data_IF_050466301638
#
_entry.id   IF_050466301638
#
_cell.length_a   1.000
_cell.length_b   1.000
_cell.length_c   1.000
_cell.angle_alpha   90.00
_cell.angle_beta   90.00
_cell.angle_gamma   90.00
#
_symmetry.space_group_name_H-M   'P 1'
#
loop_
_entity.id
_entity.type
_entity.pdbx_description
1 polymer ?
#
# COMPACT_ATOMS: atom_id res chain seq x y z
N UNK A 1 -39.23 -8.03 -18.88
CA UNK A 1 -38.42 -6.57 -18.37
C UNK A 1 -37.55 -7.06 -16.93
N UNK A 2 -36.10 -7.47 -17.51
CA UNK A 2 -35.05 -8.08 -16.33
C UNK A 2 -34.38 -6.47 -15.58
N UNK A 3 -34.97 -6.92 -14.30
CA UNK A 3 -34.83 -5.69 -13.32
C UNK A 3 -33.82 -4.98 -13.65
N UNK A 4 -33.07 -3.96 -13.91
CA UNK A 4 -31.70 -3.55 -13.98
C UNK A 4 -30.60 -3.99 -12.57
N UNK A 5 -31.26 -4.02 -11.04
CA UNK A 5 -30.93 -5.16 -10.17
C UNK A 5 -30.40 -6.56 -10.65
N UNK A 6 -31.08 -6.86 -11.35
CA UNK A 6 -30.71 -8.73 -11.60
C UNK A 6 -29.57 -8.65 -12.26
N UNK A 7 -29.62 -7.90 -13.80
CA UNK A 7 -28.57 -7.76 -14.39
C UNK A 7 -27.02 -7.36 -13.60
N UNK A 8 -27.26 -6.72 -12.82
CA UNK A 8 -26.01 -6.01 -11.63
C UNK A 8 -25.77 -7.09 -10.73
N UNK A 9 -26.27 -8.18 -10.33
CA UNK A 9 -26.50 -9.07 -9.35
C UNK A 9 -25.39 -9.94 -10.00
N UNK A 10 -26.01 -10.24 -11.36
CA UNK A 10 -25.57 -11.20 -12.18
C UNK A 10 -24.14 -10.81 -12.47
N UNK A 11 -23.87 -9.81 -12.93
CA UNK A 11 -22.24 -9.26 -13.21
C UNK A 11 -21.80 -9.75 -11.88
N UNK A 12 -21.84 -9.43 -10.57
CA UNK A 12 -21.20 -9.46 -9.50
C UNK A 12 -21.01 -10.87 -9.07
N UNK A 13 -22.14 -12.12 -9.11
CA UNK A 13 -21.84 -13.43 -9.17
C UNK A 13 -20.92 -13.57 -10.15
N UNK A 14 -21.27 -13.43 -11.86
CA UNK A 14 -19.78 -13.76 -12.69
C UNK A 14 -18.79 -13.56 -12.27
N UNK A 15 -18.56 -12.20 -11.44
CA UNK A 15 -17.03 -11.61 -11.49
C UNK A 15 -16.61 -12.22 -9.83
N UNK A 16 -17.30 -13.05 -9.27
CA UNK A 16 -17.04 -13.83 -7.64
C UNK A 16 -16.40 -15.13 -8.60
N UNK A 17 -17.73 -15.65 -9.55
CA UNK A 17 -16.98 -17.18 -10.01
C UNK A 17 -15.75 -17.42 -10.57
N UNK A 18 -15.70 -15.95 -11.28
CA UNK A 18 -14.18 -15.70 -11.96
C UNK A 18 -13.10 -15.51 -10.93
N UNK A 19 -13.45 -14.77 -9.86
CA UNK A 19 -12.64 -14.45 -8.83
C UNK A 19 -11.83 -16.29 -8.31
N UNK A 20 -12.91 -17.10 -7.71
CA UNK A 20 -12.84 -18.37 -7.17
C UNK A 20 -11.94 -19.10 -8.23
N UNK A 21 -12.17 -18.87 -9.77
CA UNK A 21 -11.50 -19.86 -10.66
C UNK A 21 -9.87 -19.66 -10.65
N UNK A 22 -9.54 -18.24 -10.30
CA UNK A 22 -8.46 -17.64 -10.16
C UNK A 22 -7.46 -18.32 -9.24
N UNK A 23 -7.88 -18.64 -8.05
CA UNK A 23 -7.27 -19.48 -6.91
C UNK A 23 -7.21 -21.19 -7.21
N UNK A 24 -8.09 -21.23 -8.11
CA UNK A 24 -7.57 -23.39 -8.77
C UNK A 24 -6.37 -22.75 -9.95
N UNK A 25 -6.11 -22.10 -10.26
CA UNK A 25 -4.85 -22.25 -11.37
C UNK A 25 -3.40 -21.96 -10.73
N UNK A 26 -3.23 -21.49 -9.57
CA UNK A 26 -2.07 -21.24 -9.09
C UNK A 26 -1.74 -22.89 -8.43
N UNK A 27 -1.90 -23.99 -8.41
CA UNK A 27 -1.66 -25.31 -8.19
C UNK A 27 -1.09 -26.35 -8.59
N UNK A 28 -0.90 -25.53 -10.23
CA UNK A 28 -0.34 -26.49 -11.00
C UNK A 28 0.73 -25.61 -11.73
N UNK A 29 1.60 -25.00 -11.54
CA UNK A 29 2.67 -24.81 -12.85
C UNK A 29 3.81 -24.48 -11.50
N UNK A 30 4.43 -25.49 -11.27
CA UNK A 30 5.70 -25.77 -10.73
C UNK A 30 6.30 -26.48 -11.27
N UNK A 31 7.67 -25.69 -12.57
CA UNK A 31 8.40 -26.68 -13.18
C UNK A 31 9.59 -25.30 -14.14
N UNK A 32 10.30 -25.12 -13.73
CA UNK A 32 11.59 -24.74 -14.60
C UNK A 32 11.79 -23.33 -14.86
N UNK A 33 12.14 -22.59 -13.59
CA UNK A 33 13.28 -21.96 -13.52
C UNK A 33 13.89 -21.92 -12.40
N UNK A 34 15.52 -22.14 -12.82
CA UNK A 34 16.44 -22.38 -11.92
C UNK A 34 16.45 -21.69 -10.36
N UNK A 35 16.62 -22.75 -9.47
CA UNK A 35 16.61 -22.38 -8.10
C UNK A 35 17.90 -22.12 -7.75
N UNK A 36 18.00 -20.88 -6.66
CA UNK A 36 19.05 -20.91 -5.65
C UNK A 36 17.96 -20.86 -4.58
N UNK A 37 17.31 -21.72 -3.99
CA UNK A 37 17.16 -21.43 -2.67
C UNK A 37 17.76 -21.50 -1.63
N UNK A 38 17.77 -19.29 -1.54
CA UNK A 38 17.94 -19.45 -0.15
C UNK A 38 16.52 -19.13 0.27
N UNK A 39 16.29 -19.98 1.20
CA UNK A 39 14.91 -20.35 2.31
C UNK A 39 15.37 -19.20 3.23
N UNK A 40 14.55 -18.12 2.85
CA UNK A 40 14.30 -16.79 4.17
C UNK A 40 12.98 -17.22 4.91
N UNK A 41 13.87 -17.80 6.02
CA UNK A 41 12.96 -17.47 7.34
C UNK A 41 12.52 -16.56 7.20
N UNK A 42 10.82 -16.37 6.96
CA UNK A 42 10.56 -14.93 7.49
C UNK A 42 10.01 -15.33 8.59
N UNK A 43 10.69 -14.62 9.85
CA UNK A 43 10.16 -14.51 10.88
C UNK A 43 8.86 -13.61 10.76
N UNK A 44 7.93 -13.72 11.48
CA UNK A 44 6.15 -13.82 11.61
C UNK A 44 6.46 -12.79 12.25
N UNK A 45 7.32 -11.95 12.85
CA UNK A 45 7.71 -11.03 13.95
C UNK A 45 7.16 -9.62 12.82
N UNK A 46 7.41 -9.32 11.79
CA UNK A 46 7.68 -8.19 11.54
C UNK A 46 8.06 -8.42 9.43
N UNK A 47 6.32 -9.14 9.25
CA UNK A 47 6.18 -9.28 7.90
C UNK A 47 5.77 -7.19 7.52
N UNK A 48 6.47 -6.92 6.58
CA UNK A 48 6.29 -5.33 6.11
C UNK A 48 5.55 -5.19 4.38
N UNK A 49 4.93 -4.09 4.00
CA UNK A 49 4.52 -4.23 2.74
C UNK A 49 5.86 -4.43 2.14
N UNK A 50 5.06 -5.33 0.38
CA UNK A 50 5.87 -5.15 -0.28
C UNK A 50 6.51 -4.17 -0.99
N UNK A 51 7.41 -4.30 -1.11
CA UNK A 51 7.78 -2.74 -2.29
C UNK A 51 7.45 -2.31 -3.10
N UNK A 52 7.21 -0.80 -3.35
CA UNK A 52 6.52 -0.22 -4.09
C UNK A 52 4.78 -0.65 -4.51
N UNK A 53 4.36 -1.48 -3.42
CA UNK A 53 2.79 -1.61 -2.96
C UNK A 53 1.92 -0.18 -2.79
N UNK A 54 1.01 -0.07 -3.40
CA UNK A 54 -0.06 0.73 -2.89
C UNK A 54 -0.08 1.09 -1.24
N UNK A 55 -0.33 -0.57 -0.69
CA UNK A 55 -0.23 -0.20 1.05
C UNK A 55 0.66 0.08 1.31
N UNK A 56 1.99 0.50 1.20
CA UNK A 56 2.99 0.97 1.44
C UNK A 56 2.33 1.90 2.22
N UNK A 57 1.53 3.02 1.33
CA UNK A 57 1.32 3.88 2.22
C UNK A 57 0.17 3.94 3.29
N UNK A 58 -0.06 2.80 3.43
CA UNK A 58 -0.77 2.78 4.64
C UNK A 58 -0.03 3.06 5.75
N UNK A 59 1.56 3.01 6.13
CA UNK A 59 2.45 3.46 7.17
C UNK A 59 2.59 4.94 7.50
N UNK A 60 2.01 5.75 6.10
CA UNK A 60 1.77 7.17 6.17
C UNK A 60 1.14 7.43 6.94
N UNK A 61 -0.64 6.87 7.29
CA UNK A 61 -1.81 7.27 7.89
C UNK A 61 -1.35 7.79 9.54
N UNK A 62 -0.44 7.15 9.98
CA UNK A 62 -0.20 7.65 11.35
C UNK A 62 0.54 9.16 11.33
N UNK A 63 0.44 9.63 10.21
CA UNK A 63 0.60 11.33 9.89
C UNK A 63 -0.34 12.17 9.42
N UNK A 64 -1.44 11.05 9.31
CA UNK A 64 -2.59 11.93 8.95
C UNK A 64 -3.12 12.32 10.42
N UNK A 65 -3.48 12.28 11.51
CA UNK A 65 -3.24 12.59 12.68
C UNK A 65 -2.65 13.88 13.14
N UNK A 66 -1.54 14.31 12.93
CA UNK A 66 -0.82 15.76 12.40
C UNK A 66 -1.75 16.75 11.76
N UNK A 67 -2.05 15.99 10.53
CA UNK A 67 -2.52 16.89 8.90
C UNK A 67 -3.53 17.69 10.10
N UNK A 68 -4.13 16.98 10.90
CA UNK A 68 -5.78 17.94 11.81
C UNK A 68 -5.50 18.54 12.87
N UNK A 69 -3.96 19.06 13.29
CA UNK A 69 -3.57 19.13 14.47
C UNK A 69 -2.73 20.69 14.11
N UNK A 70 -2.07 20.20 12.80
CA UNK A 70 -0.12 20.73 12.56
C UNK A 70 -0.57 21.53 11.17
N UNK A 71 -1.50 21.36 10.27
CA UNK A 71 -1.94 21.86 8.87
C UNK A 71 -3.00 22.78 9.17
N UNK A 72 -3.03 23.88 8.42
CA UNK A 72 -1.62 24.24 6.95
C UNK A 72 -0.40 24.93 7.84
N UNK A 73 0.69 24.70 6.67
CA UNK A 73 2.26 25.59 7.76
C UNK A 73 1.77 27.22 8.15
N UNK A 74 0.99 27.34 7.52
CA UNK A 74 0.82 29.09 8.19
C UNK A 74 0.23 29.31 9.83
N UNK A 75 -0.11 27.91 10.43
CA UNK A 75 -0.56 27.93 11.47
C UNK A 75 0.96 27.39 12.60
N UNK A 76 1.75 26.21 11.80
CA UNK A 76 2.44 25.83 12.24
C UNK A 76 3.86 25.78 11.37
N UNK A 77 4.26 27.25 11.01
CA UNK A 77 5.43 27.40 10.71
C UNK A 77 6.72 26.68 10.91
N UNK A 78 6.81 26.52 11.98
CA UNK A 78 7.85 26.22 12.92
C UNK A 78 8.26 24.47 13.15
N UNK A 79 7.11 23.83 12.99
CA UNK A 79 7.39 22.20 13.39
C UNK A 79 7.78 21.64 12.37
N UNK A 80 8.45 20.71 12.08
CA UNK A 80 9.07 20.01 11.06
C UNK A 80 8.01 19.14 10.39
N UNK A 81 7.27 19.24 10.59
CA UNK A 81 6.38 18.30 9.61
C UNK A 81 5.73 18.94 8.65
N UNK A 82 5.54 20.47 8.68
CA UNK A 82 5.32 21.44 7.58
C UNK A 82 5.37 21.06 6.56
N UNK A 83 6.02 20.46 5.80
CA UNK A 83 6.76 20.10 4.78
C UNK A 83 6.25 18.84 3.84
N UNK A 84 5.06 18.26 5.57
CA UNK A 84 4.44 17.13 4.41
C UNK A 84 3.19 17.42 4.61
N UNK A 85 2.57 18.79 4.81
CA UNK A 85 1.09 19.02 4.72
C UNK A 85 0.33 18.87 2.84
N UNK A 86 1.37 19.02 2.24
CA UNK A 86 0.92 19.24 1.11
C UNK A 86 0.90 17.81 0.41
N UNK A 87 0.75 16.60 1.77
CA UNK A 87 0.38 15.31 1.44
C UNK A 87 -0.73 14.71 2.13
N UNK A 88 -1.20 15.95 3.07
CA UNK A 88 -2.50 15.88 3.81
C UNK A 88 -3.95 15.41 2.81
N UNK A 89 -4.23 15.78 1.70
CA UNK A 89 -4.93 15.48 0.66
C UNK A 89 -4.83 14.16 0.27
N UNK A 90 -4.44 13.04 0.45
CA UNK A 90 -4.04 11.81 0.38
C UNK A 90 -4.62 11.40 1.51
N UNK A 91 -4.93 11.59 2.61
CA UNK A 91 -5.00 11.01 4.33
C UNK A 91 -6.43 9.99 3.47
N UNK A 92 -7.30 10.68 2.78
CA UNK A 92 -8.38 9.90 2.69
C UNK A 92 -8.44 8.28 2.01
N UNK A 93 -7.50 7.84 1.67
CA UNK A 93 -6.83 6.94 1.07
C UNK A 93 -6.77 5.89 2.55
N UNK A 94 -6.33 6.08 3.40
CA UNK A 94 -6.14 5.82 4.78
C UNK A 94 -7.45 4.78 4.97
N UNK A 95 -8.86 5.83 4.97
CA UNK A 95 -9.74 5.48 5.65
C UNK A 95 -10.98 4.03 4.58
N UNK A 96 -10.05 4.50 2.93
CA UNK A 96 -10.59 4.03 2.00
C UNK A 96 -10.12 2.82 1.95
N UNK A 97 -9.03 2.43 1.87
CA UNK A 97 -7.66 1.46 1.34
C UNK A 97 -6.95 0.58 2.58
N UNK A 98 -6.24 1.05 3.35
CA UNK A 98 -5.84 0.74 4.43
C UNK A 98 -6.34 -0.31 5.41
N UNK A 99 -7.60 0.04 6.19
CA UNK A 99 -8.33 -0.99 7.34
C UNK A 99 -8.89 -1.57 6.66
N UNK A 100 -9.46 -1.86 5.05
CA UNK A 100 -10.36 -2.64 4.65
C UNK A 100 -9.29 -3.85 3.78
N UNK A 101 -8.88 -3.34 2.99
CA UNK A 101 -7.63 -3.74 1.59
C UNK A 101 -6.35 -4.20 1.40
N UNK A 102 -5.77 -3.43 2.64
CA UNK A 102 -4.06 -3.71 2.95
C UNK A 102 -4.07 -4.60 4.23
N UNK A 103 -3.11 -5.58 3.76
CA UNK A 103 -2.86 -6.43 5.27
C UNK A 103 -0.96 -6.88 4.34
N UNK A 104 0.11 -6.38 5.53
CA UNK A 104 1.35 -6.45 5.06
C UNK A 104 1.62 -8.41 4.82
N UNK A 105 2.25 -8.17 3.62
CA UNK A 105 2.26 -9.58 2.60
C UNK A 105 0.59 -10.07 2.07
N UNK A 106 0.11 -9.56 2.27
CA UNK A 106 -1.64 -9.74 1.87
C UNK A 106 -0.97 -10.01 0.25
N UNK A 107 -2.45 -10.25 -0.48
CA UNK A 107 -2.91 -10.42 -1.62
C UNK A 107 -2.70 -8.84 -2.57
N UNK A 108 -3.10 -7.91 -1.58
CA UNK A 108 -3.05 -6.89 -2.77
C UNK A 108 -2.18 -5.85 -2.28
N UNK A 109 -1.69 -6.32 -1.18
CA UNK A 109 -0.14 -5.66 -0.90
C UNK A 109 0.88 -6.36 -2.21
N UNK A 110 0.94 -7.30 -1.97
CA UNK A 110 1.80 -8.23 -3.33
C UNK A 110 1.32 -7.86 -4.93
N UNK A 111 0.34 -7.90 -5.40
CA UNK A 111 -0.22 -7.60 -6.39
C UNK A 111 0.36 -6.23 -6.87
N UNK A 112 -0.26 -5.31 -6.15
CA UNK A 112 -0.52 -3.59 -6.33
C UNK A 112 1.66 -3.75 -6.67
N UNK A 113 2.27 -4.19 -5.73
CA UNK A 113 3.79 -4.27 -5.72
C UNK A 113 4.20 -4.67 -7.60
N UNK A 114 3.54 -5.79 -8.05
CA UNK A 114 3.70 -6.47 -8.85
C UNK A 114 3.79 -5.71 -10.27
N UNK A 115 2.26 -5.29 -10.48
CA UNK A 115 2.01 -4.30 -11.12
C UNK A 115 2.75 -3.35 -11.27
N UNK A 116 2.75 -2.11 -10.11
CA UNK A 116 3.50 -0.90 -10.11
C UNK A 116 5.20 -1.27 -10.52
N UNK A 117 5.95 -2.69 -10.34
CA UNK A 117 7.08 -3.07 -11.17
C UNK A 117 6.85 -3.51 -12.04
N UNK A 118 5.75 -3.88 -12.95
CA UNK A 118 5.77 -4.09 -14.19
C UNK A 118 5.74 -3.11 -14.94
N UNK A 119 5.22 -1.17 -14.39
CA UNK A 119 4.83 -0.16 -15.53
C UNK A 119 6.33 0.56 -15.72
N UNK A 120 6.18 0.84 -16.92
CA UNK A 120 7.62 1.65 -17.57
C UNK A 120 7.39 3.14 -16.99
N UNK A 121 6.61 3.56 -16.55
CA UNK A 121 6.85 4.84 -15.75
C UNK A 121 6.80 4.84 -14.21
N UNK A 122 7.42 4.74 -13.29
CA UNK A 122 7.97 5.25 -12.30
C UNK A 122 9.13 5.98 -11.89
N UNK A 123 9.47 7.02 -11.71
CA UNK A 123 10.38 8.39 -11.27
C UNK A 123 10.28 8.10 -10.29
N UNK A 124 10.89 7.00 -9.67
CA UNK A 124 10.70 6.73 -8.14
C UNK A 124 12.06 7.18 -7.38
N UNK A 125 12.74 8.32 -7.96
CA UNK A 125 13.70 8.99 -7.76
C UNK A 125 13.42 10.36 -7.01
N UNK A 126 12.67 10.78 -7.00
CA UNK A 126 11.80 12.20 -6.51
C UNK A 126 11.52 11.58 -4.89
N UNK A 127 10.34 10.52 -5.05
CA UNK A 127 9.69 10.24 -4.05
C UNK A 127 10.53 9.50 -2.96
N UNK A 128 11.82 8.68 -3.65
CA UNK A 128 12.59 8.23 -2.55
C UNK A 128 13.43 9.42 -2.13
N UNK A 129 14.18 10.20 -3.06
CA UNK A 129 14.87 11.66 -2.07
C UNK A 129 13.64 12.20 -0.84
N UNK A 130 12.94 12.39 -1.06
CA UNK A 130 11.95 13.16 -0.14
C UNK A 130 11.97 12.01 1.16
N UNK A 131 11.57 10.95 0.90
CA UNK A 131 11.72 9.84 2.39
C UNK A 131 13.06 9.61 2.66
N UNK A 132 13.88 9.86 2.00
CA UNK A 132 15.31 9.76 2.46
C UNK A 132 15.36 10.71 3.08
N UNK A 133 15.38 12.26 3.39
CA UNK A 133 15.93 13.14 3.86
C UNK A 133 14.99 13.06 5.30
N UNK A 134 13.75 12.42 5.42
CA UNK A 134 13.26 12.14 6.51
C UNK A 134 13.53 11.27 7.19
N UNK A 135 14.46 10.82 7.11
CA UNK A 135 14.58 8.91 7.77
C UNK A 135 15.53 9.38 9.22
N UNK A 136 16.31 10.42 9.01
CA UNK A 136 17.69 10.79 10.13
C UNK A 136 16.33 11.58 11.29
N UNK A 137 15.29 12.72 11.31
CA UNK A 137 14.06 12.71 12.13
C UNK A 137 13.25 11.96 12.68
N UNK A 138 12.86 10.82 11.56
CA UNK A 138 12.16 9.71 11.97
C UNK A 138 12.77 8.96 13.25
N UNK A 139 14.02 8.01 12.89
CA UNK A 139 15.23 7.50 13.69
C UNK A 139 15.16 8.43 15.44
N UNK A 140 15.05 9.48 15.41
CA UNK A 140 15.23 10.42 16.36
C UNK A 140 14.22 10.42 16.87
N UNK A 141 12.99 10.71 16.41
CA UNK A 141 11.42 10.62 17.11
C UNK A 141 11.07 9.78 17.89
N UNK A 142 11.52 8.73 17.00
CA UNK A 142 10.75 7.21 17.68
C UNK A 142 9.95 6.92 19.10
N UNK A 143 10.21 7.89 20.22
CA UNK A 143 10.22 7.31 21.28
C UNK A 143 9.06 8.80 21.98
N UNK A 144 8.92 9.52 20.87
CA UNK A 144 7.92 10.72 20.84
C UNK A 144 6.48 10.81 19.65
N UNK A 145 6.52 9.21 18.42
CA UNK A 145 5.36 9.38 17.44
C UNK A 145 4.61 8.15 18.13
#
# INVERSE_FOLDING_TARGET
MLSRNLLAGFLFLVCLLNLIKAEADVKEQSSEAKDTEEKVQVDEEKIEYARGSVCGYCEYCKFCTLCDKDCPCSVSPQKPNCEMCKYCKYCYLCSAVCDTFCKPGGYVDKVSAAIISALPFHDTKEINKDIHSMKKWIDKTKEEL
#
